data_IF_697873630452
#
_entry.id   IF_697873630452
#
_cell.length_a   1.000
_cell.length_b   1.000
_cell.length_c   1.000
_cell.angle_alpha   90.00
_cell.angle_beta   90.00
_cell.angle_gamma   90.00
#
_symmetry.space_group_name_H-M   'P 1'
#
loop_
_entity.id
_entity.type
_entity.pdbx_description
1 polymer ?
#
# COMPACT_ATOMS: atom_id res chain seq x y z
N UNK A 1 -20.48 -65.65 17.19
CA UNK A 1 -20.90 -66.43 18.32
C UNK A 1 -20.12 -66.75 19.42
N UNK A 2 -19.81 -65.89 20.03
CA UNK A 2 -20.19 -64.71 20.95
C UNK A 2 -18.64 -64.64 21.88
N UNK A 3 -18.93 -63.25 22.35
CA UNK A 3 -17.81 -62.44 23.41
C UNK A 3 -18.50 -63.19 24.88
N UNK A 4 -17.74 -63.18 26.29
CA UNK A 4 -17.64 -61.90 26.87
C UNK A 4 -16.35 -61.80 27.58
N UNK A 5 -15.59 -59.93 27.50
CA UNK A 5 -16.27 -59.39 28.62
C UNK A 5 -15.39 -59.69 30.10
N UNK A 6 -14.57 -58.73 30.74
CA UNK A 6 -14.97 -57.88 31.45
C UNK A 6 -13.89 -56.79 32.17
N UNK A 7 -14.12 -55.72 32.47
CA UNK A 7 -13.22 -54.76 33.07
C UNK A 7 -12.21 -55.50 34.56
N UNK A 8 -11.44 -54.14 34.90
CA UNK A 8 -10.99 -53.62 36.42
C UNK A 8 -10.54 -51.98 36.89
N UNK A 9 -11.03 -50.99 37.05
CA UNK A 9 -10.12 -50.19 37.25
C UNK A 9 -9.42 -50.48 38.62
N UNK A 10 -8.29 -49.91 38.66
CA UNK A 10 -8.15 -49.08 39.69
C UNK A 10 -7.07 -47.86 39.74
N UNK A 11 -7.84 -46.86 40.38
CA UNK A 11 -7.22 -45.31 40.46
C UNK A 11 -6.16 -45.30 41.69
N UNK A 12 -4.75 -44.95 41.67
CA UNK A 12 -4.41 -43.58 42.28
C UNK A 12 -2.91 -43.06 42.09
N UNK A 13 -3.17 -42.06 42.13
CA UNK A 13 -1.73 -40.96 42.60
C UNK A 13 -2.07 -40.53 44.23
N UNK A 14 -0.73 -40.74 44.54
CA UNK A 14 0.13 -39.16 44.30
C UNK A 14 1.50 -38.83 44.76
N UNK A 15 2.40 -38.08 44.28
CA UNK A 15 3.47 -37.45 45.35
C UNK A 15 4.72 -37.29 44.42
N UNK A 16 4.99 -36.18 44.43
CA UNK A 16 6.44 -35.18 44.35
C UNK A 16 7.37 -36.01 44.58
N UNK A 17 8.97 -35.89 44.29
CA UNK A 17 9.90 -35.30 44.75
C UNK A 17 10.87 -34.78 44.26
N UNK A 18 11.22 -33.96 44.61
CA UNK A 18 12.73 -33.09 43.66
C UNK A 18 13.48 -33.49 43.93
N UNK A 19 14.50 -33.57 42.67
CA UNK A 19 16.10 -33.39 42.93
C UNK A 19 16.74 -33.08 41.43
N UNK A 20 17.77 -31.78 41.72
CA UNK A 20 18.47 -31.37 40.63
C UNK A 20 19.78 -31.65 41.02
N UNK A 21 20.00 -32.34 39.42
CA UNK A 21 21.53 -32.16 39.22
C UNK A 21 22.22 -31.66 37.49
N UNK A 22 22.30 -30.90 36.87
CA UNK A 22 23.37 -30.91 36.10
C UNK A 22 23.84 -31.57 34.32
N UNK A 23 23.25 -30.41 33.32
CA UNK A 23 24.11 -30.49 32.23
C UNK A 23 23.83 -31.69 31.32
N UNK A 24 23.69 -31.34 30.14
CA UNK A 24 24.39 -30.66 28.68
C UNK A 24 23.65 -30.73 27.64
N UNK A 25 22.81 -29.71 27.11
CA UNK A 25 22.66 -29.03 25.68
C UNK A 25 23.30 -28.01 25.10
N UNK A 26 23.80 -28.20 23.81
CA UNK A 26 24.22 -27.21 23.51
C UNK A 26 23.35 -25.84 23.12
N UNK A 27 23.92 -24.88 23.33
CA UNK A 27 22.65 -23.65 22.72
C UNK A 27 23.05 -23.01 21.07
N UNK A 28 21.97 -24.04 20.26
CA UNK A 28 21.76 -23.11 19.42
C UNK A 28 21.23 -21.70 19.81
N UNK A 29 22.11 -20.66 19.98
CA UNK A 29 21.63 -19.19 19.89
C UNK A 29 21.08 -18.94 18.99
N UNK A 30 19.48 -18.52 19.30
CA UNK A 30 18.84 -17.65 18.69
C UNK A 30 19.43 -16.25 18.39
N UNK A 31 20.05 -16.35 17.51
CA UNK A 31 20.33 -14.84 16.94
C UNK A 31 19.42 -13.95 17.17
N UNK A 32 18.87 -13.29 18.28
CA UNK A 32 17.88 -12.50 18.57
C UNK A 32 18.34 -11.17 17.37
N UNK A 33 17.68 -10.95 16.24
CA UNK A 33 17.80 -9.49 15.57
C UNK A 33 17.82 -8.70 16.61
N UNK A 34 18.75 -7.88 16.41
CA UNK A 34 19.08 -6.49 16.93
C UNK A 34 17.56 -5.72 17.55
N UNK A 35 16.77 -5.45 18.25
CA UNK A 35 16.12 -4.90 18.63
C UNK A 35 16.64 -3.35 17.70
N UNK A 36 15.77 -2.68 17.10
CA UNK A 36 15.66 -1.53 17.01
C UNK A 36 16.10 -0.37 18.06
N UNK A 37 17.06 0.50 18.08
CA UNK A 37 18.20 1.26 18.78
C UNK A 37 16.13 2.56 19.55
N UNK A 38 16.28 2.58 20.94
CA UNK A 38 14.93 3.48 21.04
C UNK A 38 15.91 4.86 20.48
N UNK A 39 14.59 5.55 19.97
CA UNK A 39 14.50 6.84 19.44
C UNK A 39 15.54 7.56 20.68
N UNK A 40 16.25 8.70 19.74
CA UNK A 40 17.19 9.51 20.39
C UNK A 40 16.06 10.90 21.04
N UNK A 41 16.93 11.60 21.65
CA UNK A 41 16.14 13.20 22.43
C UNK A 41 15.32 14.03 21.22
N UNK A 42 16.40 14.12 20.35
CA UNK A 42 15.83 15.04 19.03
C UNK A 42 14.37 14.31 18.22
N UNK A 43 14.77 13.05 17.80
CA UNK A 43 13.82 12.41 17.28
C UNK A 43 11.93 12.46 18.23
N UNK A 44 12.26 12.37 19.26
CA UNK A 44 11.20 12.88 19.84
C UNK A 44 10.38 13.56 19.67
N UNK A 45 11.31 15.13 19.78
CA UNK A 45 11.28 16.00 19.47
C UNK A 45 10.13 16.77 18.00
N UNK A 46 11.14 16.03 17.28
CA UNK A 46 11.23 16.20 15.84
C UNK A 46 9.01 15.67 15.35
N UNK A 47 9.33 14.06 16.18
CA UNK A 47 7.88 13.55 15.88
C UNK A 47 6.93 14.45 17.01
N UNK A 48 7.20 14.95 18.34
CA UNK A 48 6.55 15.98 18.44
C UNK A 48 5.93 16.97 17.72
N UNK A 49 6.93 18.07 17.03
CA UNK A 49 6.80 18.71 16.07
C UNK A 49 6.23 18.01 14.91
N UNK A 50 5.90 17.25 14.24
CA UNK A 50 5.12 16.89 12.96
C UNK A 50 3.68 16.26 13.94
N UNK A 51 3.63 16.04 14.84
CA UNK A 51 2.13 15.45 15.21
C UNK A 51 1.44 16.99 15.83
N UNK A 52 1.93 18.14 16.06
CA UNK A 52 1.52 18.58 16.18
C UNK A 52 1.18 19.94 14.82
N UNK A 53 1.35 19.52 13.82
CA UNK A 53 0.45 20.11 12.68
C UNK A 53 -0.54 19.04 12.28
N UNK A 54 -0.77 17.94 12.69
CA UNK A 54 -1.61 17.10 12.25
C UNK A 54 -3.51 17.76 12.38
N UNK A 55 -3.87 17.84 11.46
CA UNK A 55 -5.65 18.44 11.59
C UNK A 55 -6.19 18.09 9.76
N UNK A 56 -6.74 19.02 10.02
CA UNK A 56 -7.46 19.63 8.65
C UNK A 56 -7.12 21.23 8.28
N UNK A 57 -6.54 21.15 6.94
CA UNK A 57 -6.13 23.05 7.09
C UNK A 57 -6.58 23.38 5.39
N UNK A 58 -7.02 24.85 5.43
CA UNK A 58 -7.68 25.42 4.35
C UNK A 58 -7.22 26.55 3.94
N UNK A 59 -6.62 26.80 2.36
CA UNK A 59 -6.23 27.98 1.99
C UNK A 59 -7.23 29.21 1.92
N UNK A 60 -8.79 29.09 2.62
CA UNK A 60 -9.67 29.71 2.73
C UNK A 60 -10.34 29.92 2.11
N UNK A 61 -11.73 30.50 1.96
CA UNK A 61 -12.61 30.93 0.93
C UNK A 61 -11.91 31.38 -0.19
N UNK A 62 -12.16 30.78 -1.31
CA UNK A 62 -11.82 30.93 -2.23
C UNK A 62 -12.01 32.62 -2.75
N UNK A 63 -11.45 33.57 -3.06
CA UNK A 63 -11.52 35.04 -3.54
C UNK A 63 -11.10 34.97 -5.30
N UNK A 64 -12.07 34.94 -5.62
CA UNK A 64 -12.31 34.96 -6.99
C UNK A 64 -12.27 33.76 -7.60
N UNK A 65 -11.51 32.85 -8.75
CA UNK A 65 -11.38 31.71 -9.62
C UNK A 65 -11.26 30.65 -8.85
N UNK A 66 -9.53 31.19 -7.83
CA UNK A 66 -9.29 30.11 -7.18
C UNK A 66 -9.72 29.28 -6.28
N UNK A 67 -9.54 27.56 -6.08
CA UNK A 67 -10.72 27.14 -5.43
C UNK A 67 -9.77 27.09 -4.23
N UNK A 68 -10.95 26.88 -3.23
CA UNK A 68 -9.89 26.52 -1.59
C UNK A 68 -9.52 25.03 -1.79
N UNK A 69 -8.27 25.18 -1.57
CA UNK A 69 -7.44 24.10 -1.27
C UNK A 69 -7.69 23.66 -0.13
N UNK A 70 -8.02 22.22 0.35
CA UNK A 70 -8.23 21.24 1.12
C UNK A 70 -6.89 20.31 1.45
N UNK A 71 -6.11 20.66 2.74
CA UNK A 71 -5.12 19.84 2.97
C UNK A 71 -5.63 19.23 4.54
N UNK A 72 -5.03 17.75 4.18
CA UNK A 72 -5.23 16.61 5.34
C UNK A 72 -3.35 16.49 5.67
N UNK A 73 -3.19 16.72 6.76
CA UNK A 73 -2.03 16.27 7.72
C UNK A 73 -2.16 15.61 8.88
N UNK A 74 -1.45 14.20 8.26
CA UNK A 74 -1.46 13.00 9.12
C UNK A 74 -0.28 12.78 10.30
N UNK A 75 -0.39 11.94 11.29
CA UNK A 75 0.66 11.67 11.79
C UNK A 75 0.52 10.24 12.07
N UNK A 76 1.85 9.55 11.62
CA UNK A 76 1.75 8.34 12.20
C UNK A 76 3.05 7.84 12.75
N UNK A 77 3.34 7.39 13.63
CA UNK A 77 3.96 6.85 14.49
C UNK A 77 5.27 5.96 13.89
N UNK A 78 4.64 5.29 13.30
CA UNK A 78 5.78 4.59 12.67
C UNK A 78 6.18 5.02 10.97
N UNK A 79 5.64 6.02 10.97
CA UNK A 79 5.56 6.23 9.24
C UNK A 79 6.26 7.64 9.09
N UNK A 80 6.16 8.51 9.86
CA UNK A 80 6.23 10.06 10.56
C UNK A 80 4.74 10.77 9.81
N UNK A 81 4.96 12.14 9.16
CA UNK A 81 4.10 13.00 8.49
C UNK A 81 3.68 12.65 7.55
N UNK A 82 2.46 12.79 6.94
CA UNK A 82 1.38 12.26 5.76
C UNK A 82 0.61 13.39 5.25
N UNK A 83 0.83 13.94 4.12
CA UNK A 83 -0.04 15.36 3.31
C UNK A 83 -0.78 14.91 2.57
N UNK A 84 -1.95 15.19 2.76
CA UNK A 84 -3.03 14.67 1.40
C UNK A 84 -3.69 16.27 1.07
N UNK A 85 -3.31 16.25 -0.32
CA UNK A 85 -3.71 17.69 -0.91
C UNK A 85 -4.58 17.80 -2.18
N UNK A 86 -6.02 18.00 -1.80
CA UNK A 86 -7.39 18.07 -3.54
C UNK A 86 -7.29 16.41 -3.24
N UNK A 87 -7.35 15.73 -2.29
CA UNK A 87 -8.29 14.56 -2.08
C UNK A 87 -7.16 12.99 -3.04
N UNK A 88 -5.48 13.77 -3.00
CA UNK A 88 -4.19 12.93 -3.46
C UNK A 88 -3.41 12.97 -2.54
N UNK A 89 -2.85 12.23 -2.03
CA UNK A 89 -1.51 12.19 -0.73
C UNK A 89 -0.49 12.52 -1.61
N UNK A 90 0.40 13.04 -1.24
CA UNK A 90 1.62 13.45 -1.74
C UNK A 90 2.64 12.56 -1.58
N UNK A 91 3.30 11.81 -2.63
CA UNK A 91 4.12 10.93 -2.64
C UNK A 91 5.58 11.57 -1.62
N UNK A 92 6.22 11.42 -0.72
CA UNK A 92 6.77 12.13 0.00
C UNK A 92 6.96 11.94 1.52
N UNK A 93 8.54 13.02 1.88
CA UNK A 93 8.40 12.53 3.11
C UNK A 93 9.64 13.36 4.02
N UNK A 94 8.96 13.51 4.94
CA UNK A 94 9.99 14.74 5.92
C UNK A 94 11.08 14.36 5.32
N UNK A 95 11.98 15.53 4.95
CA UNK A 95 13.42 15.24 5.32
C UNK A 95 14.46 15.95 6.35
N UNK A 96 13.85 17.48 6.89
CA UNK A 96 14.36 17.80 8.34
C UNK A 96 13.61 18.77 8.73
N UNK A 97 13.80 18.88 10.29
CA UNK A 97 12.58 19.44 10.66
C UNK A 97 14.15 20.81 11.62
N UNK A 98 13.49 21.71 11.62
CA UNK A 98 13.96 22.76 12.60
C UNK A 98 13.02 23.45 13.05
N UNK A 99 13.41 23.67 14.50
CA UNK A 99 12.66 24.02 15.79
C UNK A 99 13.14 24.80 16.13
N UNK A 100 13.46 25.65 16.07
CA UNK A 100 14.45 26.80 16.31
C UNK A 100 13.61 27.93 15.24
N UNK A 101 13.34 27.58 13.84
CA UNK A 101 12.67 28.18 13.25
C UNK A 101 11.37 27.70 12.86
N UNK A 102 10.53 26.88 13.62
CA UNK A 102 9.29 26.35 13.60
C UNK A 102 9.00 25.76 11.94
N UNK A 103 9.96 24.87 11.30
CA UNK A 103 10.02 24.76 10.56
C UNK A 103 9.90 23.22 10.05
N UNK A 104 9.91 22.56 8.93
CA UNK A 104 9.64 21.14 8.85
C UNK A 104 9.74 21.15 6.69
N UNK A 105 10.80 20.99 6.56
CA UNK A 105 10.75 20.74 5.29
C UNK A 105 10.42 19.00 4.88
N UNK A 106 9.59 18.97 3.39
CA UNK A 106 8.71 17.91 2.26
C UNK A 106 9.36 17.62 1.55
N UNK A 107 9.89 16.34 1.01
CA UNK A 107 10.22 16.03 0.06
C UNK A 107 9.18 15.56 -0.72
N UNK A 108 8.23 16.09 -1.75
CA UNK A 108 7.66 15.53 -2.88
C UNK A 108 8.06 15.03 -4.18
N UNK A 109 8.01 13.86 -4.13
CA UNK A 109 8.54 12.55 -5.34
C UNK A 109 7.56 13.42 -5.82
N UNK A 110 7.94 13.14 -7.59
CA UNK A 110 7.51 13.65 -8.63
C UNK A 110 7.34 12.43 -9.64
N UNK A 111 6.52 11.83 -10.41
CA UNK A 111 6.25 11.05 -11.31
C UNK A 111 7.35 11.12 -12.41
N UNK A 112 6.99 12.58 -12.53
CA UNK A 112 7.46 13.58 -14.39
C UNK A 112 8.42 14.30 -13.41
N UNK A 113 9.48 14.24 -13.58
CA UNK A 113 10.82 15.44 -13.52
C UNK A 113 11.10 15.51 -12.05
N UNK A 114 12.16 16.02 -11.29
CA UNK A 114 12.95 16.37 -10.26
C UNK A 114 11.71 16.38 -9.28
N UNK A 115 12.24 15.70 -7.85
CA UNK A 115 11.17 16.02 -7.14
C UNK A 115 11.28 17.62 -6.52
N UNK A 116 10.29 18.48 -5.80
CA UNK A 116 10.53 19.37 -5.12
C UNK A 116 10.30 18.94 -3.43
N UNK A 117 10.95 20.92 -2.75
CA UNK A 117 11.05 20.41 -1.21
C UNK A 117 9.91 21.75 -1.32
N UNK A 118 8.94 20.94 -0.42
CA UNK A 118 7.81 21.96 0.39
C UNK A 118 8.28 22.26 1.67
N UNK A 119 8.21 23.16 2.20
CA UNK A 119 8.50 23.82 3.84
C UNK A 119 7.38 24.47 4.32
N UNK A 120 7.04 23.82 5.24
CA UNK A 120 6.10 23.85 6.50
C UNK A 120 6.27 24.98 7.69
N UNK A 121 6.13 25.64 7.90
CA UNK A 121 6.16 26.85 8.82
C UNK A 121 5.32 27.34 9.64
N UNK A 122 5.01 27.00 10.91
CA UNK A 122 4.42 28.12 11.98
C UNK A 122 4.76 29.02 11.97
N UNK A 123 3.43 29.63 11.49
CA UNK A 123 3.24 31.49 11.69
C UNK A 123 2.79 31.92 12.84
N UNK A 124 3.34 32.52 13.70
CA UNK A 124 2.67 32.55 15.32
C UNK A 124 1.69 34.53 14.72
N UNK A 125 0.41 34.09 15.31
CA UNK A 125 -0.02 35.81 15.11
C UNK A 125 0.04 36.68 16.41
N UNK A 126 0.45 37.67 16.87
CA UNK A 126 0.91 38.58 18.16
C UNK A 126 -0.46 38.71 18.46
N UNK A 127 -1.08 38.74 17.54
CA UNK A 127 -2.79 39.39 18.23
C UNK A 127 -3.81 38.58 18.59
N UNK A 128 -3.63 37.32 18.47
CA UNK A 128 -4.46 36.05 18.53
C UNK A 128 -3.39 35.40 19.31
N UNK A 129 -3.19 35.17 20.73
CA UNK A 129 -2.99 34.76 21.47
C UNK A 129 -2.20 33.43 21.20
N UNK A 130 -2.07 31.84 21.08
CA UNK A 130 -0.99 30.88 20.71
C UNK A 130 -1.62 30.02 19.24
N UNK A 131 -2.54 30.79 18.57
CA UNK A 131 -2.95 30.53 17.53
C UNK A 131 -2.37 30.65 16.43
N UNK A 132 -2.09 29.65 15.44
CA UNK A 132 -0.78 29.98 14.36
C UNK A 132 -1.71 29.30 13.06
N UNK A 133 -1.34 30.12 11.39
CA UNK A 133 -1.47 29.65 10.91
C UNK A 133 -0.41 28.57 10.31
N UNK A 134 -0.28 28.13 9.07
CA UNK A 134 0.52 27.22 8.54
C UNK A 134 0.51 27.59 7.14
N UNK A 135 2.44 28.24 6.97
CA UNK A 135 2.60 28.67 5.48
C UNK A 135 3.48 27.81 4.74
N UNK A 136 2.69 27.04 3.87
CA UNK A 136 3.14 26.32 2.86
C UNK A 136 4.73 26.88 1.95
N UNK A 137 5.56 26.88 1.56
CA UNK A 137 6.85 27.65 0.54
C UNK A 137 6.74 26.40 -0.24
N UNK A 138 6.56 26.08 -2.05
CA UNK A 138 6.55 25.49 -2.59
C UNK A 138 7.82 26.07 -3.47
N UNK A 139 8.83 24.48 -3.93
CA UNK A 139 10.23 24.96 -4.26
C UNK A 139 10.31 26.10 -5.43
N UNK A 140 9.08 26.41 -6.13
CA UNK A 140 8.79 27.56 -7.22
C UNK A 140 8.44 29.05 -6.60
N UNK A 141 8.48 29.09 -5.01
CA UNK A 141 8.99 30.13 -4.51
C UNK A 141 7.16 30.34 -3.84
N UNK A 142 6.05 29.73 -4.48
CA UNK A 142 5.02 30.19 -4.37
C UNK A 142 4.69 30.08 -2.64
N UNK A 143 3.69 30.67 -2.03
CA UNK A 143 3.31 30.34 -0.97
C UNK A 143 1.70 30.16 -0.48
N UNK A 144 0.98 29.14 0.56
CA UNK A 144 0.21 28.94 0.66
C UNK A 144 -0.63 29.00 2.13
N UNK A 145 -0.83 30.08 2.33
CA UNK A 145 -1.20 30.52 4.31
C UNK A 145 -2.40 29.63 4.68
N UNK A 146 -2.35 28.85 5.21
CA UNK A 146 -3.70 27.75 5.29
C UNK A 146 -4.11 27.73 7.26
N UNK A 147 -5.49 28.00 7.18
CA UNK A 147 -6.12 27.91 8.40
C UNK A 147 -6.04 26.74 8.94
N UNK A 148 -6.17 26.76 10.18
CA UNK A 148 -6.41 25.55 10.47
C UNK A 148 -8.40 25.30 10.64
N UNK A 149 -8.25 24.17 10.16
CA UNK A 149 -10.07 23.76 10.25
C UNK A 149 -10.61 23.26 11.49
N UNK A 150 -10.03 21.74 11.51
CA UNK A 150 -10.62 20.88 12.61
C UNK A 150 -9.21 20.01 13.06
N UNK A 151 -9.79 19.25 13.92
CA UNK A 151 -7.95 18.29 14.46
C UNK A 151 -9.05 17.03 13.16
N UNK A 152 -7.93 16.31 13.17
CA UNK A 152 -8.12 14.69 12.12
C UNK A 152 -8.71 13.70 12.94
N UNK A 153 -9.78 13.71 13.34
CA UNK A 153 -10.53 12.16 13.95
C UNK A 153 -10.13 10.75 13.17
N UNK A 154 -10.75 9.73 14.15
CA UNK A 154 -10.13 8.78 13.76
C UNK A 154 -11.17 8.28 12.36
N UNK A 155 -12.57 9.17 12.53
CA UNK A 155 -13.72 8.93 11.54
C UNK A 155 -12.85 9.25 10.35
N UNK A 156 -12.02 10.78 10.04
CA UNK A 156 -11.83 11.33 8.81
C UNK A 156 -11.12 10.30 8.63
N UNK A 157 -9.89 10.07 9.07
CA UNK A 157 -9.14 8.86 8.42
C UNK A 157 -9.41 7.82 7.75
N UNK A 158 -10.77 7.16 8.20
CA UNK A 158 -11.65 6.05 8.03
C UNK A 158 -12.29 6.71 6.31
N UNK A 159 -13.38 7.82 6.59
CA UNK A 159 -13.43 8.35 5.40
C UNK A 159 -12.78 8.63 4.35
N UNK A 160 -11.11 9.33 4.75
CA UNK A 160 -10.58 9.73 3.46
C UNK A 160 -10.05 8.55 2.96
N UNK A 161 -9.37 7.53 4.04
CA UNK A 161 -9.42 6.16 3.02
C UNK A 161 -10.31 5.85 2.28
N UNK A 162 -10.96 5.39 2.96
CA UNK A 162 -12.55 4.78 2.21
C UNK A 162 -12.41 5.75 0.67
N UNK A 163 -12.65 7.28 0.68
CA UNK A 163 -12.51 7.97 -0.71
C UNK A 163 -11.78 7.62 -1.65
N UNK A 164 -10.33 7.69 -1.08
CA UNK A 164 -9.31 7.40 -1.93
C UNK A 164 -9.46 6.15 -2.25
N UNK A 165 -9.22 5.37 -1.74
CA UNK A 165 -10.00 3.99 -1.88
C UNK A 165 -10.87 3.52 -3.48
N UNK A 166 -11.90 4.24 -2.87
CA UNK A 166 -12.80 4.49 -4.20
C UNK A 166 -12.37 5.82 -5.50
N UNK A 167 -12.09 5.88 -4.83
CA UNK A 167 -11.33 7.22 -5.87
C UNK A 167 -10.07 6.77 -7.14
N UNK A 168 -9.62 5.70 -6.14
CA UNK A 168 -8.33 5.00 -7.06
C UNK A 168 -9.17 3.80 -7.62
N UNK A 169 -10.07 3.67 -7.19
CA UNK A 169 -10.81 2.66 -7.78
C UNK A 169 -11.28 3.44 -9.45
N UNK A 170 -10.54 3.67 -10.49
CA UNK A 170 -10.74 3.76 -11.87
C UNK A 170 -12.69 2.82 -11.79
N UNK A 171 -13.70 3.82 -11.83
CA UNK A 171 -14.87 2.94 -12.06
C UNK A 171 -14.83 2.34 -13.28
N UNK A 172 -15.36 0.54 -13.03
CA UNK A 172 -15.12 -0.21 -14.11
C UNK A 172 -16.05 0.50 -15.13
N UNK A 173 -15.13 1.22 -15.99
CA UNK A 173 -15.09 0.81 -17.82
C UNK A 173 -14.80 -1.01 -17.48
N UNK A 174 -15.60 -1.67 -17.55
CA UNK A 174 -15.47 -2.65 -17.42
C UNK A 174 -13.56 -3.21 -18.27
N UNK A 175 -12.92 -3.45 -16.73
CA UNK A 175 -11.63 -4.13 -17.09
C UNK A 175 -12.26 -4.85 -17.49
N UNK A 176 -11.45 -5.06 -18.87
CA UNK A 176 -11.92 -6.48 -19.86
C UNK A 176 -10.62 -7.44 -19.13
N UNK A 177 -10.93 -8.38 -18.56
CA UNK A 177 -10.05 -9.22 -17.49
C UNK A 177 -11.44 -10.35 -17.14
N UNK A 178 -10.68 -11.37 -17.12
CA UNK A 178 -11.43 -12.65 -17.01
C UNK A 178 -11.02 -13.06 -15.61
N UNK A 179 -9.79 -12.24 -14.91
CA UNK A 179 -9.25 -13.13 -13.81
C UNK A 179 -10.19 -12.80 -12.22
N UNK A 180 -9.89 -13.58 -11.40
CA UNK A 180 -10.82 -13.32 -10.03
C UNK A 180 -10.87 -11.79 -9.86
N UNK A 181 -12.04 -11.99 -9.14
CA UNK A 181 -11.98 -10.29 -8.30
C UNK A 181 -10.70 -9.97 -6.93
N UNK A 182 -10.27 -9.45 -6.83
CA UNK A 182 -9.42 -9.18 -5.97
C UNK A 182 -8.14 -9.98 -6.29
N UNK A 183 -7.66 -10.73 -6.91
CA UNK A 183 -6.74 -11.74 -7.69
C UNK A 183 -5.51 -10.33 -7.73
N UNK A 184 -3.86 -10.93 -7.77
CA UNK A 184 -3.30 -9.92 -8.40
C UNK A 184 -2.77 -9.38 -9.83
N UNK A 185 -3.78 -10.77 -10.44
CA UNK A 185 -3.65 -10.16 -12.30
C UNK A 185 -4.39 -9.46 -12.07
N UNK A 186 -6.03 -9.79 -11.50
CA UNK A 186 -7.21 -8.61 -11.95
C UNK A 186 -6.38 -6.83 -11.44
N UNK A 187 -5.89 -7.26 -10.16
CA UNK A 187 -5.08 -5.93 -10.03
C UNK A 187 -3.70 -5.05 -10.79
N UNK A 188 -3.28 -5.71 -11.34
CA UNK A 188 -2.38 -5.29 -12.48
C UNK A 188 -3.03 -5.30 -14.04
N UNK A 189 -3.86 -6.20 -14.27
CA UNK A 189 -4.24 -5.69 -15.62
C UNK A 189 -5.54 -4.53 -15.41
N UNK A 190 -6.02 -4.59 -14.74
CA UNK A 190 -6.67 -2.88 -14.50
C UNK A 190 -5.64 -1.86 -14.04
N UNK A 191 -4.96 -2.13 -13.70
CA UNK A 191 -3.77 -0.30 -12.61
C UNK A 191 -2.22 -0.38 -14.01
N UNK A 192 -2.47 -1.40 -14.64
CA UNK A 192 -0.77 -0.81 -15.27
C UNK A 192 -0.97 -1.45 -16.76
N UNK A 193 -0.05 -0.71 -17.76
CA UNK A 193 -0.52 -0.38 -19.05
C UNK A 193 0.20 -2.30 -20.01
N UNK A 194 1.42 -2.86 -19.15
CA UNK A 194 2.54 -3.42 -19.08
C UNK A 194 1.06 -5.05 -19.03
N UNK A 195 1.03 -5.16 -17.73
CA UNK A 195 -0.05 -6.39 -17.76
C UNK A 195 -1.26 -6.26 -18.38
N UNK A 196 -1.89 -5.40 -18.73
CA UNK A 196 -2.98 -5.13 -19.52
C UNK A 196 -2.82 -5.68 -20.85
N UNK A 197 -1.71 -5.36 -21.45
CA UNK A 197 -1.63 -5.49 -22.64
C UNK A 197 -1.64 -7.21 -23.03
N UNK A 198 -0.38 -7.37 -21.89
CA UNK A 198 0.00 -9.13 -21.83
C UNK A 198 -1.61 -10.01 -21.82
N UNK A 199 -2.49 -9.45 -20.85
CA UNK A 199 -3.98 -10.22 -20.81
C UNK A 199 -4.87 -10.41 -21.74
N UNK A 200 -4.57 -9.33 -21.84
CA UNK A 200 -5.33 -8.82 -23.27
C UNK A 200 -5.07 -9.49 -24.61
N UNK A 201 -3.84 -9.57 -24.81
CA UNK A 201 -2.92 -10.33 -26.08
C UNK A 201 -3.38 -11.70 -25.66
N UNK A 202 -2.88 -12.55 -24.35
CA UNK A 202 -3.15 -13.60 -24.48
C UNK A 202 -4.44 -14.51 -24.05
N UNK A 203 -5.60 -13.43 -23.50
CA UNK A 203 -6.93 -13.50 -23.86
C UNK A 203 -7.31 -13.57 -25.16
N UNK A 204 -6.50 -12.96 -26.10
CA UNK A 204 -7.48 -13.28 -27.64
C UNK A 204 -7.07 -14.62 -28.15
N UNK A 205 -5.81 -14.77 -27.81
CA UNK A 205 -5.28 -15.97 -28.46
C UNK A 205 -6.07 -17.38 -27.47
N UNK A 206 -6.06 -16.81 -26.53
CA UNK A 206 -6.97 -18.11 -26.07
C UNK A 206 -8.37 -18.74 -26.77
N UNK A 207 -9.06 -17.27 -27.11
CA UNK A 207 -10.28 -17.07 -27.90
C UNK A 207 -10.22 -18.69 -28.89
N UNK A 208 -8.89 -17.78 -29.80
CA UNK A 208 -9.05 -18.61 -30.92
C UNK A 208 -8.65 -19.46 -30.91
N UNK A 209 -7.47 -20.11 -29.99
CA UNK A 209 -7.19 -21.62 -29.88
C UNK A 209 -8.67 -22.65 -29.51
N UNK A 210 -9.71 -22.00 -28.18
CA UNK A 210 -10.86 -22.52 -28.58
C UNK A 210 -11.87 -22.88 -29.68
N UNK A 211 -11.51 -21.83 -30.68
CA UNK A 211 -12.28 -21.93 -31.51
C UNK A 211 -11.94 -22.90 -32.58
N UNK A 212 -10.49 -23.02 -32.67
CA UNK A 212 -10.23 -23.72 -33.71
C UNK A 212 -9.34 -25.17 -33.63
N UNK A 213 -9.44 -25.54 -32.13
CA UNK A 213 -9.21 -26.63 -31.72
C UNK A 213 -10.00 -27.31 -31.02
N UNK A 214 -10.03 -28.99 -30.67
CA UNK A 214 -10.74 -29.46 -30.09
C UNK A 214 -10.18 -29.16 -28.83
N UNK A 215 -9.32 -29.09 -28.27
CA UNK A 215 -8.50 -29.40 -26.97
C UNK A 215 -8.46 -27.73 -26.42
N UNK A 216 -9.23 -26.84 -27.42
CA UNK A 216 -8.72 -25.33 -26.82
C UNK A 216 -9.30 -24.85 -25.67
N UNK A 217 -10.40 -25.39 -25.00
CA UNK A 217 -11.29 -25.09 -24.45
C UNK A 217 -10.22 -25.57 -22.91
N UNK A 218 -9.87 -26.60 -22.83
CA UNK A 218 -8.91 -27.50 -21.97
C UNK A 218 -8.09 -26.62 -21.33
N UNK A 219 -6.81 -26.52 -22.85
CA UNK A 219 -5.56 -25.62 -22.85
C UNK A 219 -6.14 -23.98 -21.87
N UNK A 220 -6.97 -23.74 -22.49
CA UNK A 220 -7.49 -22.04 -22.02
C UNK A 220 -7.64 -22.40 -20.55
N UNK A 221 -8.47 -23.30 -20.00
CA UNK A 221 -8.85 -23.35 -18.31
C UNK A 221 -7.41 -23.62 -17.89
N UNK A 222 -6.38 -24.19 -18.39
CA UNK A 222 -5.37 -24.38 -17.34
C UNK A 222 -4.55 -23.19 -17.23
N UNK A 223 -4.46 -22.09 -18.39
CA UNK A 223 -4.01 -21.14 -18.75
C UNK A 223 -4.07 -20.00 -18.04
N UNK A 224 -5.35 -20.11 -17.71
CA UNK A 224 -6.21 -18.75 -16.15
C UNK A 224 -6.28 -19.49 -14.89
N UNK A 225 -6.36 -20.99 -14.72
CA UNK A 225 -5.57 -21.65 -13.40
C UNK A 225 -4.05 -20.86 -12.97
N UNK A 226 -3.05 -21.32 -14.19
CA UNK A 226 -2.12 -20.66 -13.78
C UNK A 226 -2.05 -19.01 -13.65
N UNK A 227 -2.30 -18.38 -14.47
CA UNK A 227 -2.16 -16.74 -14.11
C UNK A 227 -2.66 -16.41 -12.88
N UNK A 228 -3.95 -17.47 -12.23
CA UNK A 228 -4.20 -16.39 -11.28
C UNK A 228 -3.67 -17.73 -9.75
N UNK A 229 -2.77 -18.09 -9.93
CA UNK A 229 -2.51 -19.08 -9.06
C UNK A 229 -0.85 -17.67 -8.80
N UNK A 230 -0.50 -17.17 -9.37
CA UNK A 230 0.47 -16.07 -9.09
C UNK A 230 0.58 -15.13 -7.99
N UNK A 231 1.08 -15.09 -7.05
CA UNK A 231 1.10 -14.13 -6.21
C UNK A 231 1.94 -12.90 -6.23
N UNK A 232 3.14 -13.14 -7.15
CA UNK A 232 3.71 -12.00 -7.17
C UNK A 232 3.37 -11.47 -9.07
N UNK A 233 4.23 -10.21 -9.36
CA UNK A 233 4.53 -9.75 -10.69
C UNK A 233 5.21 -10.41 -11.25
N UNK A 234 6.39 -11.09 -10.67
CA UNK A 234 7.65 -11.76 -11.55
C UNK A 234 6.91 -13.11 -12.03
N UNK A 235 6.05 -13.56 -11.46
CA UNK A 235 5.95 -14.88 -11.65
C UNK A 235 4.44 -14.51 -12.71
N UNK A 236 3.88 -13.75 -12.75
CA UNK A 236 2.95 -13.53 -13.60
C UNK A 236 3.27 -12.92 -14.82
N UNK A 237 4.47 -12.03 -14.83
CA UNK A 237 4.91 -12.40 -16.56
C UNK A 237 5.66 -13.42 -16.86
N UNK A 238 6.65 -13.91 -16.05
CA UNK A 238 7.07 -15.60 -16.40
C UNK A 238 6.09 -16.70 -17.39
N UNK A 239 4.67 -16.89 -16.50
CA UNK A 239 3.83 -17.33 -16.61
C UNK A 239 3.23 -16.79 -18.38
N UNK A 240 2.96 -15.34 -18.06
CA UNK A 240 2.58 -15.25 -19.97
C UNK A 240 3.67 -15.42 -20.62
N UNK A 241 4.71 -14.56 -20.62
CA UNK A 241 5.60 -15.49 -21.47
C UNK A 241 5.81 -17.13 -21.80
N UNK A 242 5.87 -17.47 -20.87
CA UNK A 242 5.78 -19.28 -21.10
C UNK A 242 4.43 -19.57 -22.11
N UNK A 243 3.41 -19.12 -21.76
CA UNK A 243 2.12 -19.35 -22.47
C UNK A 243 2.29 -18.76 -24.06
N UNK A 244 2.51 -17.52 -24.19
CA UNK A 244 2.64 -17.10 -25.77
C UNK A 244 3.74 -17.88 -26.32
N UNK A 245 4.99 -18.28 -25.73
CA UNK A 245 5.93 -19.00 -26.62
C UNK A 245 5.52 -20.50 -26.86
N UNK A 246 4.47 -21.28 -25.79
CA UNK A 246 3.75 -22.40 -26.09
C UNK A 246 2.78 -22.43 -27.39
N UNK A 247 2.40 -21.21 -26.95
CA UNK A 247 1.21 -21.11 -28.20
C UNK A 247 1.74 -20.67 -29.40
N UNK A 248 2.91 -19.55 -29.76
CA UNK A 248 3.05 -19.74 -31.14
C UNK A 248 4.08 -21.10 -31.44
N UNK A 249 4.64 -21.79 -30.74
CA UNK A 249 5.38 -22.47 -31.05
C UNK A 249 4.20 -24.27 -31.47
N UNK A 250 3.36 -23.88 -30.62
CA UNK A 250 2.47 -25.30 -30.94
C UNK A 250 0.75 -25.20 -32.16
N UNK A 251 0.93 -23.77 -32.02
CA UNK A 251 -0.61 -23.43 -32.71
C UNK A 251 -0.37 -22.06 -33.40
N UNK A 252 -0.88 -22.88 -34.62
CA UNK A 252 -1.04 -21.51 -35.44
C UNK A 252 -2.31 -20.78 -35.88
N UNK A 253 -2.32 -20.02 -34.73
CA UNK A 253 -3.26 -18.79 -34.12
C UNK A 253 -3.48 -17.55 -35.08
N UNK A 254 -2.71 -17.15 -35.90
CA UNK A 254 -2.22 -16.15 -36.71
C UNK A 254 -1.60 -14.57 -36.14
N UNK A 255 -1.11 -14.06 -36.72
CA UNK A 255 -0.72 -12.56 -35.89
C UNK A 255 -1.95 -11.76 -36.05
N UNK A 256 -2.70 -12.43 -35.04
CA UNK A 256 -3.65 -10.79 -34.23
C UNK A 256 -3.60 -9.66 -33.80
N UNK A 257 -1.85 -9.43 -34.17
CA UNK A 257 -1.32 -8.07 -33.78
C UNK A 257 -1.70 -7.00 -35.16
N UNK A 258 -2.36 -7.34 -36.05
CA UNK A 258 -2.65 -6.75 -37.18
C UNK A 258 -4.25 -5.65 -37.44
N UNK A 259 -4.95 -5.39 -36.53
CA UNK A 259 -6.13 -5.23 -36.29
C UNK A 259 -6.31 -4.36 -35.12
N UNK A 260 -5.34 -3.67 -34.31
CA UNK A 260 -5.37 -2.65 -33.17
C UNK A 260 -5.43 -1.02 -33.94
#
# INVERSE_FOLDING_TARGET
MTSPARLRSLVLLPALLLGLSACDRPSEVAELAPSAPAPTGSQLQDGAFEQSLEGIWSTGIAQGDDAETIYAIEYQTASGLRILRDGAWLAGRVEDVDLDNQTLAFHVDRTQGPGETVTLRKVVHPDVGSAYTLRLTWAQGHDDDLRFVRRLTPRDRQEIGLAISQAGRVPAVACDTDAVEGSLRATLACSHDEFAALDRNLRTQLVELSARYPDGDRTAAVVVQQLDACTTPACLRDVYARWQVYLDDNYDLGDVLDYL
#
